data_IF_195254530653
#
_entry.id   IF_195254530653
#
_cell.length_a   1.000
_cell.length_b   1.000
_cell.length_c   1.000
_cell.angle_alpha   90.00
_cell.angle_beta   90.00
_cell.angle_gamma   90.00
#
_symmetry.space_group_name_H-M   'P 1'
#
loop_
_entity.id
_entity.type
_entity.pdbx_description
1 polymer ?
#
# COMPACT_ATOMS: atom_id res chain seq x y z
N UNK A 1 -8.93 -17.44 -4.96
CA UNK A 1 -7.77 -16.92 -4.89
C UNK A 1 -6.79 -17.49 -3.50
N UNK A 2 -7.36 -17.43 -2.15
CA UNK A 2 -7.33 -17.82 -0.54
C UNK A 2 -7.00 -19.38 -0.69
N UNK A 3 -8.25 -19.80 -1.27
CA UNK A 3 -8.55 -21.59 -1.00
C UNK A 3 -7.19 -22.00 -1.82
N UNK A 4 -7.14 -21.91 -3.10
CA UNK A 4 -6.08 -22.07 -4.09
C UNK A 4 -5.08 -21.61 -3.64
N UNK A 5 -4.03 -20.80 -2.86
CA UNK A 5 -2.90 -20.14 -2.33
C UNK A 5 -3.40 -21.34 -1.05
N UNK A 6 -3.68 -21.50 -0.47
CA UNK A 6 -4.28 -22.85 1.00
C UNK A 6 -3.61 -24.22 0.81
N UNK A 7 -4.35 -24.33 -0.89
CA UNK A 7 -3.59 -25.69 -0.95
C UNK A 7 -2.52 -25.93 -1.52
N UNK A 8 -1.97 -24.67 -2.37
CA UNK A 8 -0.48 -25.03 -2.41
C UNK A 8 0.02 -25.37 -0.95
N UNK A 9 0.21 -24.24 -0.53
CA UNK A 9 0.84 -24.23 1.40
C UNK A 9 0.63 -25.28 1.55
N UNK A 10 -0.64 -25.96 1.47
CA UNK A 10 -0.87 -27.23 2.27
C UNK A 10 0.28 -28.77 1.67
N UNK A 11 0.33 -28.44 0.55
CA UNK A 11 1.06 -29.50 -0.02
C UNK A 11 2.55 -29.22 0.35
N UNK A 12 3.24 -28.38 0.47
CA UNK A 12 4.00 -27.57 0.98
C UNK A 12 4.54 -28.29 1.92
N UNK A 13 3.74 -28.12 2.92
CA UNK A 13 3.80 -28.71 4.43
C UNK A 13 4.09 -30.17 4.25
N UNK A 14 3.19 -30.53 3.40
CA UNK A 14 3.61 -32.36 3.03
C UNK A 14 4.71 -32.10 2.58
N UNK A 15 5.15 -31.57 1.72
CA UNK A 15 6.79 -31.86 1.40
C UNK A 15 7.96 -31.55 2.12
N UNK A 16 7.60 -31.37 3.33
CA UNK A 16 8.54 -31.12 4.31
C UNK A 16 8.97 -29.42 4.41
N UNK A 17 7.94 -28.69 3.46
CA UNK A 17 8.66 -26.79 4.22
C UNK A 17 7.83 -26.31 5.66
N UNK A 18 8.77 -25.83 5.85
CA UNK A 18 8.39 -24.46 6.96
C UNK A 18 7.18 -23.76 6.40
N UNK A 19 6.07 -23.55 6.63
CA UNK A 19 5.53 -22.71 6.19
C UNK A 19 4.64 -21.63 7.03
N UNK A 20 4.87 -20.53 7.63
CA UNK A 20 4.71 -19.34 8.24
C UNK A 20 3.48 -18.58 7.76
N UNK A 21 2.30 -18.07 8.40
CA UNK A 21 0.77 -17.53 8.55
C UNK A 21 1.31 -16.19 9.24
N UNK A 22 1.28 -14.83 8.76
CA UNK A 22 0.58 -13.86 9.98
C UNK A 22 -0.68 -13.21 9.02
N UNK A 23 -1.56 -13.09 10.47
CA UNK A 23 -2.56 -12.17 9.70
C UNK A 23 -2.76 -11.27 10.76
N UNK A 24 -3.44 -9.93 10.61
CA UNK A 24 -4.52 -9.15 11.16
C UNK A 24 -5.34 -9.52 11.62
N UNK A 25 -5.73 -9.17 13.35
CA UNK A 25 -6.85 -9.81 14.13
C UNK A 25 -7.97 -9.23 13.27
N UNK A 26 -7.97 -7.94 12.85
CA UNK A 26 -9.17 -7.70 12.28
C UNK A 26 -9.60 -8.54 10.88
N UNK A 27 -9.18 -9.52 10.47
CA UNK A 27 -9.37 -10.60 9.73
C UNK A 27 -10.39 -11.43 10.32
N UNK A 28 -10.18 -11.88 11.95
CA UNK A 28 -11.25 -12.82 12.27
C UNK A 28 -12.73 -11.88 12.81
N UNK A 29 -12.57 -10.60 12.82
CA UNK A 29 -13.84 -9.77 12.78
C UNK A 29 -14.48 -10.25 11.88
N UNK A 30 -13.95 -9.62 10.79
CA UNK A 30 -14.60 -9.47 9.06
C UNK A 30 -14.41 -10.72 7.97
N UNK A 31 -13.48 -11.51 8.07
CA UNK A 31 -13.66 -12.56 6.77
C UNK A 31 -13.35 -13.99 7.35
N UNK A 32 -12.81 -13.96 8.18
CA UNK A 32 -12.27 -15.29 9.42
C UNK A 32 -12.64 -16.14 9.95
N UNK A 33 -12.83 -17.24 10.68
CA UNK A 33 -13.51 -17.34 11.74
C UNK A 33 -12.79 -16.74 12.96
N UNK A 34 -12.82 -17.17 14.13
CA UNK A 34 -11.56 -17.09 15.46
C UNK A 34 -11.09 -18.20 15.57
N UNK A 35 -11.06 -19.41 14.87
CA UNK A 35 -10.77 -20.77 15.24
C UNK A 35 -9.87 -20.91 14.16
N UNK A 36 -9.89 -19.77 13.14
CA UNK A 36 -9.10 -19.80 11.73
C UNK A 36 -7.65 -20.58 11.84
N UNK A 37 -6.69 -19.91 13.29
CA UNK A 37 -5.51 -19.94 13.65
C UNK A 37 -5.37 -21.79 13.67
N UNK A 38 -6.23 -21.93 14.91
CA UNK A 38 -6.47 -23.32 15.14
C UNK A 38 -6.45 -24.55 13.81
N UNK A 39 -7.56 -23.84 12.90
CA UNK A 39 -7.66 -24.72 11.38
C UNK A 39 -6.20 -24.49 10.48
N UNK A 40 -5.33 -23.62 10.55
CA UNK A 40 -3.76 -23.67 10.03
C UNK A 40 -2.85 -24.29 10.52
N UNK A 41 -2.60 -24.42 12.01
CA UNK A 41 -2.09 -25.46 12.86
C UNK A 41 -2.19 -26.68 12.52
N UNK A 42 -3.57 -27.19 12.43
CA UNK A 42 -4.24 -28.30 12.12
C UNK A 42 -3.84 -29.10 10.78
N UNK A 43 -3.40 -28.12 9.95
CA UNK A 43 -2.68 -28.60 8.76
C UNK A 43 -1.46 -28.55 8.51
N UNK A 44 -0.56 -28.50 9.30
CA UNK A 44 0.94 -28.48 9.98
C UNK A 44 1.64 -26.47 9.45
N UNK A 45 0.48 -25.71 9.39
CA UNK A 45 0.86 -24.23 9.41
C UNK A 45 0.89 -23.62 10.35
N UNK A 46 2.27 -23.15 10.70
CA UNK A 46 2.48 -22.30 11.78
C UNK A 46 1.48 -20.98 11.67
N UNK A 47 1.27 -20.53 12.70
CA UNK A 47 0.20 -19.16 12.34
C UNK A 47 0.21 -18.20 13.53
N UNK A 48 0.14 -16.98 13.36
CA UNK A 48 0.08 -15.49 14.70
C UNK A 48 -0.97 -14.81 14.11
N UNK A 49 -1.72 -14.12 15.58
CA UNK A 49 -2.54 -13.22 14.72
C UNK A 49 -1.90 -12.36 15.22
N UNK A 50 -1.63 -10.99 14.28
CA UNK A 50 -1.42 -9.60 14.98
C UNK A 50 -2.64 -9.24 15.80
N UNK A 51 -2.30 -8.47 16.86
CA UNK A 51 -3.66 -7.45 17.22
C UNK A 51 -4.97 -7.83 17.22
N UNK A 52 -5.44 -9.28 18.12
CA UNK A 52 -6.64 -9.84 17.85
C UNK A 52 -7.70 -8.54 18.63
N UNK A 53 -8.42 -8.60 17.73
CA UNK A 53 -9.68 -7.78 18.42
C UNK A 53 -9.72 -7.97 20.13
N UNK A 54 -10.15 -7.35 20.51
CA UNK A 54 -10.63 -7.68 22.40
C UNK A 54 -11.81 -6.47 22.32
N UNK A 55 -13.25 -6.65 22.94
CA UNK A 55 -14.39 -5.88 22.85
C UNK A 55 -14.04 -4.81 23.68
N UNK A 56 -12.88 -3.85 24.01
CA UNK A 56 -12.92 -3.21 25.01
C UNK A 56 -11.95 -1.84 24.23
N UNK A 57 -12.70 -0.90 24.03
CA UNK A 57 -12.06 0.46 23.25
C UNK A 57 -10.39 0.38 23.70
N UNK A 58 -9.40 0.43 23.17
CA UNK A 58 -8.45 0.71 23.11
C UNK A 58 -7.84 1.88 21.87
N UNK A 59 -7.17 2.67 22.41
CA UNK A 59 -6.44 3.69 21.81
C UNK A 59 -5.39 2.46 20.55
N UNK A 60 -4.73 1.65 20.61
CA UNK A 60 -4.23 0.60 20.53
C UNK A 60 -5.02 0.24 19.14
N UNK A 61 -6.37 -0.12 19.26
CA UNK A 61 -7.35 -0.81 17.83
C UNK A 61 -7.07 -0.14 16.38
N UNK A 62 -6.25 1.04 16.16
CA UNK A 62 -5.92 1.68 15.31
C UNK A 62 -4.95 1.00 14.50
N UNK A 63 -3.58 0.02 15.75
CA UNK A 63 -2.60 0.21 14.92
C UNK A 63 -2.28 -0.92 14.48
N UNK A 64 -2.47 -1.28 12.97
CA UNK A 64 -2.78 -2.51 12.42
C UNK A 64 -1.81 -3.32 11.35
N UNK A 65 -1.71 -4.34 11.16
CA UNK A 65 -0.06 -4.72 9.80
C UNK A 65 -1.39 -4.82 8.81
N UNK A 66 -0.47 -3.54 8.13
CA UNK A 66 -1.22 -3.31 6.42
C UNK A 66 -0.28 -3.75 5.34
N UNK A 67 0.63 -4.55 5.79
CA UNK A 67 1.82 -5.30 4.84
C UNK A 67 1.12 -6.46 4.64
N UNK A 68 1.81 -6.24 2.87
CA UNK A 68 1.11 -7.38 2.20
C UNK A 68 3.38 -7.92 1.75
N UNK A 69 3.46 -9.15 2.52
CA UNK A 69 4.76 -10.01 2.42
C UNK A 69 4.83 -11.08 1.91
N UNK A 70 4.85 -11.99 0.63
CA UNK A 70 5.28 -13.08 0.44
C UNK A 70 7.06 -13.45 0.31
N UNK A 71 7.17 -14.69 1.10
CA UNK A 71 8.78 -14.62 1.24
C UNK A 71 8.80 -16.41 1.34
N UNK A 72 10.08 -16.48 0.11
CA UNK A 72 10.32 -17.82 -0.17
C UNK A 72 11.64 -17.86 -0.33
N UNK A 73 12.38 -18.93 1.12
CA UNK A 73 13.25 -19.39 0.94
C UNK A 73 14.41 -18.23 1.62
N UNK A 74 14.21 -17.24 2.05
CA UNK A 74 14.84 -15.79 2.42
C UNK A 74 15.78 -15.43 0.50
N UNK A 75 15.28 -16.22 -0.15
CA UNK A 75 15.29 -15.59 -1.55
C UNK A 75 14.59 -14.87 -2.38
N UNK A 76 13.44 -14.45 -2.38
CA UNK A 76 12.25 -14.36 -3.11
C UNK A 76 11.34 -13.54 -2.13
N UNK A 77 11.37 -12.10 -2.29
CA UNK A 77 10.26 -11.66 -1.93
C UNK A 77 9.21 -11.03 -2.57
N UNK A 78 7.71 -10.84 -2.44
CA UNK A 78 6.54 -10.17 -3.27
C UNK A 78 5.94 -8.86 -1.69
N UNK A 79 5.67 -7.85 -2.35
CA UNK A 79 5.34 -7.56 -2.20
C UNK A 79 4.29 -5.86 -3.04
N UNK A 80 3.10 -5.44 -2.21
CA UNK A 80 2.32 -4.51 -2.55
C UNK A 80 1.19 -4.43 -2.51
N UNK A 81 -0.06 -3.96 -3.27
CA UNK A 81 -0.78 -3.56 -2.54
C UNK A 81 -2.23 -4.46 -2.64
N UNK A 82 -1.93 -5.78 -3.27
CA UNK A 82 -2.52 -6.79 -3.85
C UNK A 82 -3.17 -7.61 -1.90
N UNK A 83 -4.26 -7.60 -1.19
CA UNK A 83 -4.79 -8.73 -0.42
C UNK A 83 -5.13 -9.88 -1.15
N UNK A 84 -5.25 -10.77 -0.22
CA UNK A 84 -5.51 -12.50 -0.65
C UNK A 84 -7.23 -12.46 -1.05
N UNK A 85 -7.81 -12.14 -1.27
CA UNK A 85 -9.17 -11.78 -2.17
C UNK A 85 -9.30 -11.51 -3.73
N UNK A 86 -10.52 -12.54 -4.07
CA UNK A 86 -10.78 -12.92 -5.18
C UNK A 86 -11.29 -11.45 -6.00
N UNK A 87 -11.77 -10.19 -5.38
CA UNK A 87 -11.82 -8.75 -6.20
C UNK A 87 -10.36 -8.24 -6.25
N UNK A 88 -9.53 -8.32 -5.83
CA UNK A 88 -8.22 -8.13 -5.86
C UNK A 88 -7.45 -8.70 -7.19
N UNK A 89 -8.19 -9.89 -7.79
CA UNK A 89 -7.17 -10.40 -8.90
C UNK A 89 -8.54 -10.53 -10.13
N UNK A 90 -9.67 -9.78 -9.63
CA UNK A 90 -11.05 -9.32 -11.15
C UNK A 90 -11.43 -11.04 -11.36
N UNK A 91 -11.39 -11.92 -10.32
CA UNK A 91 -12.42 -12.97 -9.97
C UNK A 91 -13.84 -12.66 -9.44
N UNK A 92 -14.00 -11.42 -9.00
CA UNK A 92 -15.35 -11.04 -8.81
C UNK A 92 -15.36 -9.38 -8.96
N UNK A 93 -15.88 -9.31 -9.66
CA UNK A 93 -16.54 -7.59 -9.61
C UNK A 93 -16.92 -7.15 -8.49
N UNK A 94 -16.52 -6.35 -8.15
CA UNK A 94 -17.37 -5.70 -6.61
C UNK A 94 -17.25 -4.17 -7.00
N UNK A 95 -16.33 -3.18 -7.53
CA UNK A 95 -16.07 -2.10 -7.93
C UNK A 95 -15.84 -1.88 -9.32
N UNK A 96 -16.04 -2.75 -9.93
CA UNK A 96 -15.48 -2.43 -11.71
C UNK A 96 -14.19 -3.47 -11.55
N UNK A 97 -13.18 -3.10 -12.74
CA UNK A 97 -12.03 -3.53 -12.57
C UNK A 97 -11.27 -2.92 -12.11
N UNK A 98 -10.20 -3.93 -10.97
CA UNK A 98 -9.26 -3.87 -10.05
C UNK A 98 -8.27 -4.05 -10.51
N UNK A 99 -7.82 -2.42 -10.02
CA UNK A 99 -5.94 -2.20 -10.95
C UNK A 99 -4.93 -2.31 -9.44
N UNK A 100 -4.30 -3.17 -9.36
CA UNK A 100 -3.10 -2.94 -8.38
C UNK A 100 -1.74 -3.19 -8.92
N UNK A 101 -0.50 -3.08 -8.12
CA UNK A 101 0.84 -2.99 -8.25
C UNK A 101 0.70 -3.53 -7.17
N UNK A 102 2.04 -5.04 -8.12
CA UNK A 102 3.35 -5.64 -6.93
C UNK A 102 5.02 -5.44 -7.01
N UNK A 103 5.52 -5.73 -6.65
CA UNK A 103 6.96 -6.31 -6.95
C UNK A 103 7.62 -7.86 -6.85
N UNK A 104 8.40 -8.29 -7.23
CA UNK A 104 8.69 -8.97 -7.32
C UNK A 104 10.36 -8.85 -7.03
N UNK A 105 10.73 -9.46 -5.78
CA UNK A 105 12.22 -9.30 -6.29
C UNK A 105 13.55 -10.45 -5.43
N UNK A 106 14.68 -10.10 -6.14
CA UNK A 106 15.59 -11.26 -5.59
C UNK A 106 17.01 -10.62 -5.21
N UNK A 107 17.82 -11.18 -4.42
CA UNK A 107 18.85 -10.70 -4.39
C UNK A 107 19.28 -10.19 -3.04
N UNK A 108 19.76 -9.65 -2.17
CA UNK A 108 20.17 -8.85 -0.54
C UNK A 108 19.22 -8.16 -0.08
N UNK A 109 18.11 -6.93 -1.05
CA UNK A 109 16.72 -6.79 -0.52
C UNK A 109 15.69 -7.45 -0.20
N UNK A 110 15.56 -8.71 -0.52
CA UNK A 110 14.82 -9.72 0.19
C UNK A 110 14.93 -9.48 2.03
N UNK A 111 16.38 -9.84 2.48
CA UNK A 111 16.45 -9.71 3.59
C UNK A 111 15.56 -8.79 5.01
N UNK A 112 15.44 -7.24 4.05
CA UNK A 112 15.07 -6.26 4.72
C UNK A 112 13.59 -6.61 4.97
N UNK A 113 12.68 -7.38 4.01
CA UNK A 113 11.26 -8.48 4.36
C UNK A 113 11.15 -9.32 4.99
N UNK A 114 12.55 -9.83 5.16
CA UNK A 114 12.62 -11.43 5.84
C UNK A 114 12.73 -10.68 7.62
N UNK A 115 13.60 -9.92 7.82
CA UNK A 115 13.27 -8.81 9.00
C UNK A 115 12.15 -8.26 9.22
N UNK A 116 11.66 -7.46 8.61
CA UNK A 116 10.09 -6.88 8.62
C UNK A 116 9.22 -8.15 9.22
N UNK A 117 9.22 -9.24 8.18
CA UNK A 117 8.05 -10.17 8.63
C UNK A 117 8.59 -11.27 9.99
N UNK A 118 9.89 -11.24 10.43
CA UNK A 118 10.41 -11.68 11.51
C UNK A 118 10.18 -10.65 12.68
N UNK A 119 9.65 -9.71 12.79
CA UNK A 119 10.43 -8.79 13.61
C UNK A 119 8.67 -8.96 14.57
N UNK A 120 7.55 -9.22 13.15
CA UNK A 120 5.86 -9.25 13.72
C UNK A 120 5.46 -10.43 13.70
N UNK A 121 6.57 -11.39 13.63
CA UNK A 121 6.55 -12.98 13.99
C UNK A 121 6.55 -12.54 15.38
N UNK A 122 7.80 -12.15 15.82
CA UNK A 122 7.74 -12.27 17.46
C UNK A 122 7.30 -11.10 18.56
N UNK A 123 6.51 -10.47 17.60
CA UNK A 123 6.25 -8.84 18.69
C UNK A 123 5.84 -9.39 19.63
N UNK A 124 5.48 -10.68 19.84
CA UNK A 124 4.45 -11.34 21.63
C UNK A 124 6.10 -10.91 22.81
N UNK A 125 7.09 -10.36 22.81
CA UNK A 125 8.49 -10.90 23.57
C UNK A 125 9.25 -12.17 23.19
N UNK A 126 9.10 -12.86 22.45
CA UNK A 126 9.84 -13.71 21.87
C UNK A 126 11.22 -13.09 21.41
N UNK A 127 12.24 -13.76 21.27
CA UNK A 127 13.67 -13.33 21.12
C UNK A 127 13.51 -14.55 19.66
N UNK A 128 13.76 -14.25 18.12
CA UNK A 128 13.96 -14.93 17.11
C UNK A 128 15.31 -14.88 16.92
N UNK A 129 16.16 -15.85 16.84
CA UNK A 129 17.59 -15.99 15.85
C UNK A 129 16.93 -15.78 14.65
N UNK A 130 17.34 -15.08 13.76
CA UNK A 130 17.27 -14.38 12.08
C UNK A 130 17.98 -15.36 11.16
N UNK A 131 19.13 -15.83 11.76
CA UNK A 131 20.53 -16.03 11.04
C UNK A 131 20.24 -17.31 10.75
N UNK A 132 19.15 -18.36 10.92
CA UNK A 132 18.93 -19.73 10.78
C UNK A 132 18.14 -19.06 9.10
N UNK A 133 17.69 -18.00 9.08
CA UNK A 133 16.63 -17.55 7.75
C UNK A 133 17.96 -16.74 6.80
N UNK A 134 18.50 -16.03 7.17
CA UNK A 134 19.67 -15.46 6.29
C UNK A 134 19.89 -16.12 5.24
N UNK A 135 20.25 -15.87 3.99
CA UNK A 135 20.76 -17.08 2.82
C UNK A 135 21.99 -16.11 2.37
N UNK A 136 22.73 -16.35 1.35
CA UNK A 136 23.83 -15.84 0.73
C UNK A 136 22.92 -15.84 -0.65
N UNK A 137 22.87 -14.66 -1.01
CA UNK A 137 22.19 -14.25 -2.49
C UNK A 137 23.46 -13.93 -3.54
N UNK A 138 22.78 -14.75 -4.71
CA UNK A 138 22.92 -14.29 -6.04
C UNK A 138 23.24 -12.69 -6.27
N UNK A 139 24.73 -12.35 -6.95
CA UNK A 139 24.77 -11.26 -7.11
C UNK A 139 24.32 -11.18 -8.40
N UNK A 140 23.40 -9.75 -8.35
CA UNK A 140 22.98 -9.38 -9.97
C UNK A 140 23.51 -8.03 -10.15
N UNK A 141 24.12 -8.19 -11.69
CA UNK A 141 24.48 -6.85 -12.36
C UNK A 141 23.38 -6.15 -13.11
N UNK A 142 22.82 -5.05 -12.23
CA UNK A 142 21.83 -4.66 -12.56
C UNK A 142 22.14 -3.21 -12.37
N UNK A 143 21.68 -2.23 -12.74
CA UNK A 143 21.84 -1.07 -12.52
C UNK A 143 20.80 -0.42 -11.49
N UNK A 144 21.38 0.71 -10.57
CA UNK A 144 20.58 1.25 -9.48
C UNK A 144 20.56 0.77 -8.10
N UNK A 145 19.30 1.16 -7.68
CA UNK A 145 19.34 0.52 -6.34
C UNK A 145 17.98 0.19 -5.85
N UNK A 146 17.67 -0.48 -5.08
CA UNK A 146 16.30 -1.53 -4.33
C UNK A 146 16.49 -1.62 -3.25
N UNK A 147 15.60 -0.66 -2.32
CA UNK A 147 15.69 -0.33 -1.00
C UNK A 147 14.51 -0.46 -0.19
N UNK A 148 14.02 -1.88 0.07
CA UNK A 148 13.28 -2.11 0.99
C UNK A 148 12.74 -1.12 2.42
N UNK A 149 11.71 -0.77 2.66
CA UNK A 149 11.71 -0.42 4.00
C UNK A 149 10.41 -0.62 4.65
N UNK A 150 10.38 -0.46 5.87
CA UNK A 150 8.85 -0.51 6.83
C UNK A 150 8.79 1.20 7.41
N UNK A 151 7.52 1.12 7.46
CA UNK A 151 6.98 1.99 8.53
C UNK A 151 6.24 1.77 9.73
N UNK A 152 5.93 2.05 10.90
CA UNK A 152 5.97 1.41 12.20
C UNK A 152 5.32 2.94 12.57
N UNK A 153 3.53 2.78 13.16
CA UNK A 153 3.30 3.67 14.23
C UNK A 153 3.99 4.16 15.66
N UNK A 154 4.63 3.32 16.22
CA UNK A 154 5.44 3.08 17.36
C UNK A 154 6.54 3.79 17.96
N UNK A 155 6.82 4.47 16.61
CA UNK A 155 8.23 5.49 16.76
C UNK A 155 7.84 6.90 16.61
N UNK A 156 8.40 7.97 16.27
CA UNK A 156 8.39 9.71 15.55
C UNK A 156 8.80 9.61 14.38
N UNK A 157 9.30 8.65 13.79
CA UNK A 157 9.89 8.91 12.32
C UNK A 157 8.67 8.13 11.36
N UNK A 158 8.26 8.57 10.55
CA UNK A 158 7.15 8.54 9.69
C UNK A 158 8.03 8.35 7.99
N UNK A 159 8.44 7.84 8.22
CA UNK A 159 9.35 6.97 6.96
C UNK A 159 8.98 7.17 5.52
N UNK A 160 7.59 6.47 5.82
CA UNK A 160 6.94 6.41 4.10
C UNK A 160 6.43 7.82 3.93
N UNK A 161 5.85 9.15 5.15
CA UNK A 161 5.75 10.18 4.45
C UNK A 161 6.65 10.56 4.00
N UNK A 162 8.42 10.96 4.60
CA UNK A 162 9.20 11.46 4.71
C UNK A 162 9.86 11.06 3.16
N UNK A 163 9.85 9.53 2.51
CA UNK A 163 9.85 9.34 1.70
C UNK A 163 8.89 9.98 0.10
N UNK A 164 7.91 10.01 0.02
CA UNK A 164 6.75 10.88 -0.75
C UNK A 164 7.31 12.25 -0.75
N UNK A 165 7.41 12.78 0.88
CA UNK A 165 8.30 14.20 0.27
C UNK A 165 9.53 14.70 0.00
N UNK A 166 10.06 13.58 0.02
CA UNK A 166 11.71 13.48 -0.85
C UNK A 166 11.65 13.48 -2.28
N UNK A 167 10.89 11.94 -2.81
CA UNK A 167 10.62 13.04 -4.17
C UNK A 167 9.53 13.83 -4.69
N UNK A 168 9.20 13.96 -4.03
CA UNK A 168 8.13 15.58 -4.54
C UNK A 168 9.13 16.63 -4.42
N UNK A 169 9.93 17.02 -3.64
CA UNK A 169 11.31 17.80 -3.48
C UNK A 169 12.24 17.39 -4.72
N UNK A 170 12.66 16.49 -4.44
CA UNK A 170 14.02 16.42 -6.21
C UNK A 170 12.89 16.12 -7.43
N UNK A 171 11.92 15.45 -7.46
CA UNK A 171 11.35 16.16 -9.07
C UNK A 171 11.71 17.17 -9.42
N UNK A 172 12.15 17.10 -11.32
CA UNK A 172 12.08 18.41 -12.12
C UNK A 172 11.14 18.08 -13.01
N UNK A 173 10.54 16.94 -13.50
CA UNK A 173 10.00 16.89 -14.51
C UNK A 173 8.67 16.69 -14.16
N UNK A 174 8.45 15.60 -13.53
CA UNK A 174 7.00 14.89 -13.18
C UNK A 174 7.10 13.95 -11.55
N UNK A 175 6.09 13.58 -11.57
CA UNK A 175 5.73 13.11 -10.24
C UNK A 175 4.62 11.83 -10.64
N UNK A 176 4.03 11.25 -11.01
CA UNK A 176 2.96 10.21 -10.88
C UNK A 176 2.25 9.02 -10.05
N UNK A 177 1.43 9.51 -9.38
CA UNK A 177 1.09 8.79 -8.56
C UNK A 177 -0.20 7.80 -8.63
N UNK A 178 -0.58 6.92 -8.33
CA UNK A 178 -1.50 5.59 -7.87
C UNK A 178 -2.05 6.08 -6.53
N UNK A 179 -3.07 6.07 -5.91
CA UNK A 179 -3.21 5.64 -4.51
C UNK A 179 -4.89 5.09 -4.54
N UNK A 180 -5.78 4.58 -3.36
CA UNK A 180 -6.77 4.54 -3.58
C UNK A 180 -7.80 5.79 -2.72
N UNK A 181 -6.75 5.97 -1.75
CA UNK A 181 -7.40 7.34 -1.08
C UNK A 181 -6.23 8.75 -1.16
N UNK A 182 -7.10 9.54 -1.14
CA UNK A 182 -6.32 10.89 -0.81
C UNK A 182 -6.93 11.75 0.47
N UNK A 183 -6.22 11.33 1.60
CA UNK A 183 -6.83 11.92 2.52
C UNK A 183 -5.58 12.36 3.12
N UNK A 184 -5.03 13.71 3.08
CA UNK A 184 -3.68 14.65 3.02
C UNK A 184 -3.63 15.35 4.48
N UNK A 185 -2.79 15.07 4.71
CA UNK A 185 -2.28 16.26 6.16
C UNK A 185 -1.81 17.46 5.75
N UNK A 186 -1.35 18.19 6.37
CA UNK A 186 -0.54 19.71 5.57
C UNK A 186 1.01 19.54 5.00
N UNK A 187 1.44 18.52 5.70
CA UNK A 187 2.98 18.79 5.01
C UNK A 187 2.86 18.33 3.66
N UNK A 188 2.49 16.50 3.55
CA UNK A 188 1.79 16.61 2.02
C UNK A 188 0.96 17.42 1.17
N UNK A 189 0.08 17.45 1.45
CA UNK A 189 -0.80 18.63 0.64
C UNK A 189 0.31 19.86 0.33
N UNK A 190 1.22 20.46 1.03
CA UNK A 190 2.10 21.58 0.59
C UNK A 190 3.12 21.48 -0.09
N UNK A 191 3.74 19.89 0.11
CA UNK A 191 4.79 19.49 -1.09
C UNK A 191 4.12 18.94 -2.67
N UNK A 192 2.63 18.38 -2.61
CA UNK A 192 2.43 18.39 -3.46
C UNK A 192 2.22 19.24 -4.58
N UNK A 193 1.22 20.73 -3.29
CA UNK A 193 1.24 22.03 -4.59
C UNK A 193 2.58 22.47 -4.94
N UNK A 194 3.37 22.75 -3.51
CA UNK A 194 4.90 23.19 -4.36
C UNK A 194 5.75 22.52 -5.44
N UNK A 195 5.52 21.30 -5.69
CA UNK A 195 5.98 20.62 -6.85
C UNK A 195 5.46 21.20 -8.17
N UNK A 196 4.27 20.95 -7.78
CA UNK A 196 3.10 21.64 -9.14
C UNK A 196 3.37 23.13 -9.52
N UNK A 197 3.85 24.16 -8.26
CA UNK A 197 3.26 25.51 -8.20
C UNK A 197 5.45 25.69 -9.25
N UNK A 198 6.07 24.34 -8.48
CA UNK A 198 7.39 24.48 -9.40
C UNK A 198 7.68 24.17 -11.02
N UNK A 199 6.61 24.02 -11.68
CA UNK A 199 6.58 23.69 -12.99
C UNK A 199 6.30 21.70 -13.07
N UNK A 200 6.77 21.03 -11.52
CA UNK A 200 6.61 19.79 -12.21
C UNK A 200 5.55 19.31 -12.74
N UNK A 201 5.21 18.62 -13.05
CA UNK A 201 4.06 17.94 -13.87
C UNK A 201 3.55 16.89 -13.11
N UNK A 202 2.59 16.68 -11.59
CA UNK A 202 2.45 16.20 -10.52
C UNK A 202 0.87 15.76 -10.92
N UNK A 203 0.80 14.46 -11.11
CA UNK A 203 0.00 13.84 -11.46
C UNK A 203 -1.17 12.26 -10.42
N UNK A 204 -2.24 12.50 -10.18
CA UNK A 204 -2.60 11.74 -9.21
C UNK A 204 -3.85 10.79 -9.93
N UNK A 205 -3.82 9.37 -10.15
CA UNK A 205 -4.47 8.62 -10.25
C UNK A 205 -5.61 7.69 -9.27
N UNK A 206 -6.81 8.52 -9.36
CA UNK A 206 -7.67 8.15 -8.10
C UNK A 206 -9.10 6.84 -8.85
N UNK A 207 -9.83 6.08 -7.30
CA UNK A 207 -10.54 5.40 -8.07
C UNK A 207 -11.54 6.17 -8.95
N UNK A 208 -12.24 5.37 -9.90
CA UNK A 208 -13.51 6.19 -10.73
C UNK A 208 -14.90 5.59 -9.59
N UNK A 209 -14.85 4.14 -9.31
CA UNK A 209 -15.82 3.67 -8.44
C UNK A 209 -14.63 3.53 -7.09
N UNK A 210 -15.73 4.34 -6.08
CA UNK A 210 -15.12 4.27 -4.93
C UNK A 210 -15.52 3.12 -4.26
N UNK A 211 -14.72 2.04 -3.20
CA UNK A 211 -15.11 1.41 -2.21
C UNK A 211 -15.66 1.51 -0.81
N UNK A 212 -15.12 2.88 -0.68
CA UNK A 212 -16.16 3.51 0.59
C UNK A 212 -16.15 5.26 0.13
N UNK A 213 -17.46 5.30 0.12
CA UNK A 213 -18.32 6.58 -0.14
C UNK A 213 -17.65 8.10 0.55
N UNK A 214 -17.62 7.53 1.62
CA UNK A 214 -16.88 8.86 2.70
C UNK A 214 -15.07 9.30 2.67
N UNK A 215 -14.38 7.94 2.18
CA UNK A 215 -13.48 8.47 1.70
C UNK A 215 -13.25 9.11 0.54
N UNK A 216 -13.97 9.14 -0.44
CA UNK A 216 -13.78 9.40 -1.50
C UNK A 216 -14.64 10.56 -1.72
N UNK A 217 -15.89 11.23 -0.75
CA UNK A 217 -16.15 12.40 -0.96
C UNK A 217 -15.07 13.23 0.24
N UNK A 218 -14.61 12.78 1.08
CA UNK A 218 -13.43 13.47 1.87
C UNK A 218 -12.16 13.55 0.85
N UNK A 219 -11.75 12.96 -0.27
CA UNK A 219 -10.96 13.08 -1.37
C UNK A 219 -11.13 14.19 -2.17
N UNK A 220 -12.39 14.31 -2.54
CA UNK A 220 -12.67 15.58 -3.27
C UNK A 220 -12.37 17.19 -2.38
N UNK A 221 -12.65 16.44 -1.53
CA UNK A 221 -12.28 18.38 -0.99
C UNK A 221 -10.90 18.46 -1.23
N UNK A 222 -10.13 18.19 -1.34
CA UNK A 222 -8.59 18.54 -1.56
C UNK A 222 -8.47 18.59 -3.23
N UNK A 223 -9.63 18.42 -3.99
CA UNK A 223 -9.58 18.91 -5.71
C UNK A 223 -9.56 20.04 -5.64
N UNK A 224 -10.06 20.82 -5.26
CA UNK A 224 -10.19 22.29 -5.59
C UNK A 224 -8.47 22.50 -5.42
N UNK A 225 -8.11 22.82 -4.06
CA UNK A 225 -6.37 23.50 -3.72
C UNK A 225 -5.73 22.85 -4.50
N UNK A 226 -5.87 21.33 -5.29
CA UNK A 226 -4.84 21.08 -5.57
C UNK A 226 -4.72 21.10 -7.28
N UNK A 227 -5.68 21.39 -7.50
CA UNK A 227 -6.14 21.70 -9.43
C UNK A 227 -5.76 23.14 -9.31
N UNK A 228 -5.99 24.49 -8.16
CA UNK A 228 -5.77 25.65 -8.24
C UNK A 228 -3.48 25.38 -8.51
N UNK A 229 -3.41 24.94 -7.92
CA UNK A 229 -1.73 24.42 -7.83
C UNK A 229 -1.52 24.32 -8.74
N UNK A 230 -2.10 23.34 -10.01
CA UNK A 230 -2.07 23.04 -10.92
C UNK A 230 -1.59 21.18 -10.98
N UNK A 231 -1.74 20.65 -10.00
CA UNK A 231 -2.01 19.18 -9.72
C UNK A 231 -2.66 18.54 -10.56
N UNK A 232 -3.00 17.84 -11.45
CA UNK A 232 -3.95 16.69 -12.33
C UNK A 232 -4.14 15.51 -11.80
N UNK A 233 -5.88 15.50 -12.35
CA UNK A 233 -6.33 14.75 -11.48
C UNK A 233 -6.93 14.01 -12.28
N UNK A 234 -6.81 12.62 -12.36
CA UNK A 234 -7.18 11.79 -12.90
C UNK A 234 -8.62 10.48 -12.29
N UNK A 235 -9.35 10.09 -12.55
CA UNK A 235 -10.22 9.29 -12.30
C UNK A 235 -10.33 7.78 -13.19
N UNK A 236 -10.02 6.72 -12.22
CA UNK A 236 -9.98 5.35 -13.32
C UNK A 236 -11.69 5.08 -13.77
N UNK A 237 -11.68 5.49 -14.74
CA UNK A 237 -13.40 5.06 -15.12
C UNK A 237 -13.47 3.53 -15.35
N UNK A 238 -12.65 2.53 -15.37
CA UNK A 238 -13.15 1.11 -15.51
C UNK A 238 -13.18 0.33 -13.98
N UNK A 239 -12.77 1.04 -12.73
CA UNK A 239 -13.51 0.65 -11.74
C UNK A 239 -12.24 2.09 -9.95
N UNK A 240 -11.82 0.46 -9.87
CA UNK A 240 -10.92 0.92 -8.31
C UNK A 240 -9.56 0.86 -8.43
N UNK A 241 -9.05 1.76 -8.56
CA UNK A 241 -7.15 1.73 -8.42
C UNK A 241 -6.89 1.55 -6.93
N UNK A 242 -6.28 0.39 -6.77
CA UNK A 242 -5.73 0.29 -5.44
C UNK A 242 -3.96 -0.07 -5.30
N UNK A 243 -3.56 0.49 -6.64
CA UNK A 243 -1.80 0.38 -6.58
C UNK A 243 -1.50 1.32 -5.72
N UNK A 244 -0.59 1.53 -4.74
CA UNK A 244 -0.06 2.61 -4.05
C UNK A 244 1.36 2.58 -4.50
N UNK A 245 1.86 3.44 -5.58
CA UNK A 245 2.86 3.93 -6.34
C UNK A 245 3.18 5.69 -6.33
N UNK A 246 4.65 5.43 -6.35
CA UNK A 246 5.05 6.78 -6.99
C UNK A 246 5.96 6.78 -7.84
N UNK A 247 6.40 7.19 -8.97
CA UNK A 247 7.14 7.39 -9.78
C UNK A 247 7.45 8.75 -10.43
N UNK A 248 8.58 8.82 -10.45
CA UNK A 248 9.26 10.63 -10.74
C UNK A 248 10.55 10.56 -11.89
N UNK A 249 10.68 10.92 -12.97
CA UNK A 249 11.86 11.07 -13.18
C UNK A 249 12.30 10.37 -13.88
N UNK A 250 11.50 9.49 -14.24
CA UNK A 250 12.34 7.67 -14.96
C UNK A 250 13.43 7.53 -14.41
N UNK A 251 13.41 7.81 -12.89
CA UNK A 251 14.74 7.51 -11.71
C UNK A 251 14.87 7.18 -10.53
N UNK A 252 13.11 7.29 -10.42
CA UNK A 252 12.80 7.17 -8.48
C UNK A 252 11.27 6.87 -9.09
N UNK A 253 10.87 5.43 -8.33
CA UNK A 253 9.47 5.10 -7.71
C UNK A 253 9.65 4.10 -6.56
N UNK A 254 8.39 4.31 -6.14
CA UNK A 254 8.45 3.57 -4.88
C UNK A 254 6.83 2.84 -5.00
N UNK A 255 7.01 1.20 -4.49
CA UNK A 255 5.44 0.70 -4.41
C UNK A 255 5.93 -0.12 -3.79
N UNK A 256 4.27 -0.04 -2.67
CA UNK A 256 4.39 -0.86 -1.59
C UNK A 256 3.18 -0.71 -1.30
N UNK A 257 2.85 -0.81 0.21
CA UNK A 257 1.23 -1.05 0.82
C UNK A 257 0.62 0.90 1.29
N UNK A 258 1.50 1.76 1.18
CA UNK A 258 1.61 2.89 1.78
C UNK A 258 0.27 4.00 1.18
N UNK A 259 -0.82 3.90 1.69
CA UNK A 259 -1.47 4.56 0.50
C UNK A 259 -1.59 6.20 1.20
N UNK A 260 -2.31 7.28 0.39
CA UNK A 260 -2.30 9.05 0.95
C UNK A 260 -3.14 9.18 2.41
N UNK A 261 -3.26 8.04 2.96
CA UNK A 261 -4.03 8.51 4.02
C UNK A 261 -3.52 8.42 5.41
N UNK A 262 -4.21 9.56 6.45
CA UNK A 262 -3.66 9.12 8.35
C UNK A 262 -3.25 7.69 8.48
N UNK A 263 -4.50 7.09 8.21
CA UNK A 263 -4.23 5.52 8.95
C UNK A 263 -3.04 4.39 8.21
N UNK A 264 -2.65 4.79 6.90
CA UNK A 264 -1.26 4.62 6.60
C UNK A 264 -0.04 5.65 6.85
N UNK A 265 -0.03 6.75 7.09
CA UNK A 265 0.92 7.69 7.24
C UNK A 265 1.41 7.77 8.92
N UNK A 266 0.17 7.32 9.99
CA UNK A 266 0.77 7.25 11.27
C UNK A 266 0.23 6.32 12.31
N UNK A 267 -0.76 5.30 11.85
CA UNK A 267 -1.34 4.18 12.45
C UNK A 267 -1.11 2.68 11.96
N UNK A 268 -0.78 2.39 10.85
CA UNK A 268 -0.31 0.96 10.19
C UNK A 268 1.28 1.04 10.33
N UNK A 269 1.32 -0.70 10.56
CA UNK A 269 2.29 -1.09 10.11
C UNK A 269 2.52 -1.55 8.73
N UNK A 270 3.37 -0.46 7.86
CA UNK A 270 3.79 -0.29 6.37
C UNK A 270 4.99 -0.79 5.53
N UNK A 271 4.85 -1.23 4.49
CA UNK A 271 5.79 -1.40 3.98
C UNK A 271 6.29 -0.88 2.62
N UNK A 272 7.07 -0.64 1.93
CA UNK A 272 7.36 -0.65 0.44
C UNK A 272 9.00 -0.68 0.09
N UNK A 273 9.08 -0.64 -1.28
CA UNK A 273 10.12 -0.94 -1.76
C UNK A 273 10.22 0.62 -2.98
N UNK A 274 11.60 1.14 -2.28
CA UNK A 274 12.42 2.56 -3.16
C UNK A 274 13.12 2.09 -4.26
N UNK A 275 12.79 2.75 -5.61
CA UNK A 275 13.71 1.88 -6.92
C UNK A 275 14.01 2.91 -7.27
N UNK A 276 15.46 2.80 -7.47
CA UNK A 276 16.57 4.09 -7.87
C UNK A 276 17.37 3.54 -9.04
N UNK A 277 16.80 4.08 -10.28
CA UNK A 277 17.60 3.68 -11.47
C UNK A 277 17.65 2.39 -12.06
N UNK A 278 16.58 1.59 -11.67
CA UNK A 278 16.23 0.07 -12.01
C UNK A 278 15.76 0.37 -12.85
N UNK A 279 15.62 -0.66 -14.41
CA UNK A 279 14.61 -1.11 -15.30
C UNK A 279 13.63 -1.04 -14.83
N UNK A 280 12.97 -1.21 -13.63
CA UNK A 280 11.52 -1.72 -13.09
C UNK A 280 10.92 0.07 -12.80
N UNK A 281 11.67 0.43 -12.71
CA UNK A 281 11.23 2.34 -12.85
C UNK A 281 10.59 2.49 -14.21
N UNK A 282 11.21 2.50 -15.10
CA UNK A 282 10.04 2.59 -17.07
C UNK A 282 9.40 1.80 -16.62
N UNK A 283 9.06 0.20 -16.65
CA UNK A 283 8.12 -0.19 -16.28
C UNK A 283 6.71 0.12 -15.93
N UNK A 284 6.89 0.55 -14.53
CA UNK A 284 5.93 1.45 -13.62
C UNK A 284 5.58 2.26 -14.28
N UNK A 285 6.41 3.27 -14.80
CA UNK A 285 5.96 4.64 -15.64
C UNK A 285 4.92 4.41 -16.96
N UNK A 286 5.33 3.37 -17.14
CA UNK A 286 4.57 2.31 -18.36
C UNK A 286 3.23 2.10 -17.95
N UNK A 287 2.72 1.82 -16.68
CA UNK A 287 2.20 1.04 -16.25
C UNK A 287 0.83 2.22 -15.91
N UNK A 288 1.82 2.97 -15.41
CA UNK A 288 1.05 4.36 -14.89
C UNK A 288 0.35 5.02 -16.08
N UNK A 289 0.93 5.34 -17.65
CA UNK A 289 0.28 6.22 -18.76
C UNK A 289 -0.21 5.01 -19.48
N UNK A 290 -0.35 3.98 -19.31
CA UNK A 290 -1.38 3.07 -19.69
C UNK A 290 -2.67 2.74 -19.12
N UNK A 291 -2.66 3.25 -17.75
CA UNK A 291 -3.71 3.22 -16.65
C UNK A 291 -4.33 4.72 -16.68
N UNK A 292 -3.68 5.73 -17.03
CA UNK A 292 -4.02 7.23 -16.86
C UNK A 292 -5.00 7.29 -18.11
N UNK A 293 -4.67 6.17 -19.43
CA UNK A 293 -5.31 6.69 -21.05
C UNK A 293 -6.84 6.33 -21.08
N UNK A 294 -7.25 5.20 -19.77
CA UNK A 294 -8.21 5.11 -18.83
C UNK A 294 -9.29 5.29 -18.57
N UNK A 295 -8.47 6.62 -17.90
CA UNK A 295 -8.97 7.97 -16.63
C UNK A 295 -9.90 8.61 -17.42
N UNK A 296 -10.60 9.38 -16.37
CA UNK A 296 -11.44 10.82 -16.42
C UNK A 296 -10.25 11.57 -16.20
N UNK A 297 -9.95 12.95 -16.90
CA UNK A 297 -9.33 14.05 -16.37
C UNK A 297 -10.37 14.94 -15.55
N UNK A 298 -10.04 15.15 -13.92
CA UNK A 298 -11.01 15.93 -13.61
C UNK A 298 -10.60 17.50 -13.43
N UNK A 299 -11.95 18.12 -13.41
CA UNK A 299 -11.72 19.83 -14.28
C UNK A 299 -12.31 20.54 -12.99
N UNK A 300 -12.21 21.58 -12.64
CA UNK A 300 -12.60 22.53 -11.79
C UNK A 300 -14.38 22.53 -12.46
N UNK A 301 -14.82 22.20 -13.11
CA UNK A 301 -16.30 22.11 -13.47
C UNK A 301 -17.16 20.93 -12.81
N UNK A 302 -16.25 19.75 -12.91
CA UNK A 302 -16.69 18.48 -12.25
C UNK A 302 -16.36 18.92 -10.95
N UNK A 303 -15.69 19.87 -10.22
CA UNK A 303 -15.63 19.78 -8.87
C UNK A 303 -16.86 20.67 -8.41
N UNK A 304 -17.13 21.64 -9.17
CA UNK A 304 -18.12 22.93 -8.87
C UNK A 304 -19.64 21.52 -8.95
N UNK A 305 -19.88 20.93 -9.91
CA UNK A 305 -21.08 20.27 -10.22
C UNK A 305 -20.99 18.94 -9.10
N UNK A 306 -20.13 18.94 -7.81
CA UNK A 306 -20.80 17.91 -7.44
C UNK A 306 -21.66 18.50 -6.42
N UNK A 307 -22.63 17.42 -5.88
CA UNK A 307 -24.23 17.42 -5.61
C UNK A 307 -23.11 18.00 -3.56
N UNK A 308 -24.52 19.02 -3.32
CA UNK A 308 -24.04 19.63 -2.22
C UNK A 308 -24.18 18.32 -0.87
N UNK A 309 -25.00 17.34 -1.07
CA UNK A 309 -24.90 16.54 0.13
C UNK A 309 -23.63 15.66 -0.27
N UNK A 310 -22.67 16.19 -1.25
CA UNK A 310 -21.83 14.73 -1.40
C UNK A 310 -20.50 16.15 -0.62
N UNK A 311 -20.54 17.45 -1.46
CA UNK A 311 -19.59 18.27 -0.30
C UNK A 311 -19.59 18.55 1.04
N UNK A 312 -21.03 18.34 1.64
CA UNK A 312 -21.32 18.67 2.95
C UNK A 312 -20.72 17.26 3.87
N UNK A 313 -21.17 16.00 3.33
CA UNK A 313 -20.10 14.70 4.03
C UNK A 313 -18.87 15.00 4.42
N UNK A 314 -18.25 15.32 2.94
CA UNK A 314 -16.62 15.48 2.61
C UNK A 314 -15.88 15.99 4.07
N UNK A 315 -16.77 17.60 3.93
CA UNK A 315 -16.32 18.84 4.84
C UNK A 315 -16.58 18.07 5.99
N UNK A 316 -17.84 17.10 6.42
CA UNK A 316 -18.06 16.43 8.22
C UNK A 316 -16.98 15.51 7.71
N UNK A 317 -16.06 14.88 7.28
CA UNK A 317 -15.77 13.91 7.51
C UNK A 317 -14.51 14.21 7.48
N UNK A 318 -13.68 15.50 7.10
CA UNK A 318 -12.99 15.97 7.14
C UNK A 318 -12.70 16.45 8.75
N UNK A 319 -13.18 16.63 9.00
CA UNK A 319 -13.37 17.39 11.08
C UNK A 319 -12.65 15.55 11.65
N UNK A 320 -13.06 14.69 11.01
CA UNK A 320 -12.38 13.46 11.45
C UNK A 320 -11.41 12.61 10.76
N UNK A 321 -11.00 13.37 9.90
CA UNK A 321 -10.37 12.78 8.98
C UNK A 321 -8.69 11.96 9.63
N UNK A 322 -8.12 12.36 10.76
CA UNK A 322 -6.79 11.80 12.04
C UNK A 322 -7.63 10.68 11.77
N UNK A 323 -8.75 10.14 12.07
CA UNK A 323 -9.29 8.68 12.41
C UNK A 323 -9.68 8.18 11.61
N UNK A 324 -9.29 8.33 10.04
CA UNK A 324 -10.38 7.47 9.16
C UNK A 324 -8.62 6.64 8.49
#
# INVERSE_FOLDING_TARGET
MWGEILAILKQKVQEGVEVRVLYDGMNEFSTLSFDYKKRLEKIGIQSRVFASVTPFLSTYYNYRDHRKILLIDGKVAFTGGVNLADEYINKIERFGHWKDTALMLEGPAVDTFLVLFLQMWTYSNETLDVTPYMVEHKAFDTPGFVVPYGDIPLDKDKVGENVYIDILNHARDFVHIMTPYLILDGELLHALKFAAERGVDVSIIMPGIPDKKSAYYLAKTYYPTLLASGVKIYEYTPGFIHAKIFVSDNSRAVVGTINLDYRSLYHHFECATYLYRTSSVLAIEEDFQATKDQCHRVSTTDVEKLPFHQKALGLLTKLVAPLM
#
